data_IF_808355580534
#
_entry.id   IF_808355580534
#
_cell.length_a   1.000
_cell.length_b   1.000
_cell.length_c   1.000
_cell.angle_alpha   90.00
_cell.angle_beta   90.00
_cell.angle_gamma   90.00
#
_symmetry.space_group_name_H-M   'P 1'
#
loop_
_entity.id
_entity.type
_entity.pdbx_description
1 polymer ?
#
# COMPACT_ATOMS: atom_id res chain seq x y z
N UNK A 1 -4.52 -3.45 -10.23
CA UNK A 1 -3.77 -2.89 -9.57
C UNK A 1 -2.05 -3.13 -10.65
N UNK A 2 -2.42 -1.83 -12.15
CA UNK A 2 -1.72 -1.98 -12.87
C UNK A 2 -0.26 -0.97 -12.32
N UNK A 3 0.76 -1.47 -12.14
CA UNK A 3 1.95 -0.81 -11.98
C UNK A 3 2.40 -0.60 -13.47
N UNK A 4 2.43 0.72 -13.68
CA UNK A 4 3.15 1.23 -14.59
C UNK A 4 4.99 1.21 -14.69
N UNK A 5 5.24 -0.27 -14.79
CA UNK A 5 6.62 -0.14 -14.94
C UNK A 5 7.88 0.63 -15.27
N UNK A 6 6.81 0.17 -16.85
CA UNK A 6 8.09 0.63 -17.47
C UNK A 6 8.07 2.44 -18.21
N UNK A 7 7.41 3.42 -17.19
CA UNK A 7 7.20 4.24 -17.73
C UNK A 7 8.44 4.93 -17.63
N UNK A 8 9.69 4.63 -16.18
CA UNK A 8 11.05 4.82 -16.57
C UNK A 8 12.34 4.40 -17.26
N UNK A 9 11.75 2.80 -17.86
CA UNK A 9 12.48 2.53 -18.86
C UNK A 9 11.94 2.57 -20.19
N UNK A 10 10.65 3.09 -20.13
CA UNK A 10 10.49 3.61 -21.54
C UNK A 10 10.89 4.96 -21.97
N UNK A 11 10.75 5.89 -20.84
CA UNK A 11 11.17 7.25 -21.22
C UNK A 11 12.95 7.30 -21.29
N UNK A 12 13.73 6.14 -20.80
CA UNK A 12 14.56 6.21 -21.04
C UNK A 12 14.86 5.21 -22.36
N UNK A 13 14.57 4.45 -22.95
CA UNK A 13 14.04 4.13 -24.39
C UNK A 13 13.89 5.91 -25.43
N UNK A 14 13.41 7.22 -24.75
CA UNK A 14 12.52 7.96 -25.54
C UNK A 14 11.09 7.60 -25.69
N UNK A 15 10.65 7.12 -25.30
CA UNK A 15 8.94 7.17 -24.80
C UNK A 15 8.83 8.37 -24.40
N UNK A 16 7.48 9.09 -25.33
CA UNK A 16 7.08 10.38 -24.85
C UNK A 16 5.65 10.51 -24.51
N UNK A 17 4.79 11.28 -24.41
CA UNK A 17 3.67 11.80 -24.08
C UNK A 17 2.21 10.92 -25.13
N UNK A 18 2.84 10.69 -26.69
CA UNK A 18 2.55 9.81 -27.53
C UNK A 18 2.17 8.07 -27.18
N UNK A 19 3.04 7.99 -26.83
CA UNK A 19 3.10 5.98 -25.83
C UNK A 19 2.53 6.22 -25.23
N UNK A 20 2.65 6.89 -23.80
CA UNK A 20 1.85 6.85 -22.69
C UNK A 20 0.30 6.61 -23.00
N UNK A 21 -0.05 7.57 -24.25
CA UNK A 21 -1.53 8.09 -24.68
C UNK A 21 -2.26 6.92 -25.36
N UNK A 22 -1.24 6.03 -26.25
CA UNK A 22 -1.35 4.75 -27.16
C UNK A 22 -1.66 3.67 -26.19
N UNK A 23 -0.77 3.69 -25.05
CA UNK A 23 -0.58 2.74 -24.03
C UNK A 23 -2.35 2.72 -23.09
N UNK A 24 -2.39 3.83 -23.12
CA UNK A 24 -3.88 3.83 -22.67
C UNK A 24 -5.28 3.45 -23.16
N UNK A 25 -4.84 4.03 -24.52
CA UNK A 25 -5.89 4.07 -25.55
C UNK A 25 -6.31 2.61 -25.82
N UNK A 26 -5.10 1.67 -26.59
CA UNK A 26 -5.09 0.47 -26.35
C UNK A 26 -5.97 -0.85 -25.35
N UNK A 27 -5.38 -0.41 -24.17
CA UNK A 27 -5.98 -0.81 -22.67
C UNK A 27 -7.28 -1.10 -22.66
N UNK A 28 -7.74 0.62 -23.12
CA UNK A 28 -8.99 0.96 -23.01
C UNK A 28 -9.73 0.18 -24.05
N UNK A 29 -9.28 0.15 -25.24
CA UNK A 29 -9.81 -0.76 -26.07
C UNK A 29 -10.16 -1.67 -25.76
N UNK A 30 -8.98 -2.68 -25.15
CA UNK A 30 -9.34 -4.45 -24.93
C UNK A 30 -9.89 -4.27 -23.71
N UNK A 31 -10.39 -3.35 -22.76
CA UNK A 31 -11.45 -3.51 -21.54
C UNK A 31 -12.73 -3.17 -22.21
N UNK A 32 -12.83 -2.72 -23.20
CA UNK A 32 -14.18 -1.75 -23.86
C UNK A 32 -14.78 -3.40 -24.80
N UNK A 33 -13.86 -4.22 -25.52
CA UNK A 33 -14.25 -5.11 -26.19
C UNK A 33 -14.30 -6.54 -25.37
N UNK A 34 -13.97 -6.27 -23.68
CA UNK A 34 -13.80 -7.72 -22.94
C UNK A 34 -12.45 -8.51 -23.34
N UNK A 35 -11.58 -8.13 -24.19
CA UNK A 35 -10.30 -8.81 -24.43
C UNK A 35 -9.51 -9.45 -23.20
N UNK A 36 -9.86 -8.98 -21.85
CA UNK A 36 -9.14 -9.28 -20.65
C UNK A 36 -9.34 -10.95 -20.36
N UNK A 37 -10.92 -11.75 -20.65
CA UNK A 37 -10.51 -12.86 -20.43
C UNK A 37 -9.57 -13.77 -21.20
N UNK A 38 -9.53 -13.59 -22.83
CA UNK A 38 -8.76 -13.75 -23.53
C UNK A 38 -7.11 -13.91 -23.28
N UNK A 39 -7.05 -12.84 -22.79
CA UNK A 39 -5.79 -12.84 -21.90
C UNK A 39 -4.98 -13.86 -21.35
N UNK A 40 -5.71 -13.50 -19.95
CA UNK A 40 -6.04 -14.19 -18.58
C UNK A 40 -5.57 -15.76 -18.99
N UNK A 41 -5.77 -16.24 -20.16
CA UNK A 41 -6.23 -17.90 -20.82
C UNK A 41 -4.83 -18.24 -21.35
N UNK A 42 -4.94 -17.36 -22.10
CA UNK A 42 -3.54 -17.56 -22.86
C UNK A 42 -2.12 -16.96 -22.02
N UNK A 43 -1.94 -16.04 -21.02
CA UNK A 43 -0.68 -16.23 -19.98
C UNK A 43 -1.16 -16.70 -18.76
N UNK A 44 -0.18 -17.95 -18.97
CA UNK A 44 0.04 -18.73 -17.77
C UNK A 44 0.20 -18.14 -16.31
N UNK A 45 -0.18 -18.15 -15.45
CA UNK A 45 0.04 -17.21 -13.73
C UNK A 45 1.66 -17.71 -13.57
N UNK A 46 2.30 -19.04 -13.63
CA UNK A 46 3.81 -19.36 -13.70
C UNK A 46 4.63 -18.48 -14.42
N UNK A 47 4.00 -17.78 -15.38
CA UNK A 47 5.15 -16.52 -16.12
C UNK A 47 4.79 -15.27 -15.71
N UNK A 48 3.84 -14.95 -15.12
CA UNK A 48 3.54 -13.64 -14.58
C UNK A 48 4.06 -13.53 -13.02
N UNK A 49 3.98 -14.61 -12.22
CA UNK A 49 4.43 -14.57 -11.14
C UNK A 49 6.47 -13.86 -11.08
N UNK A 50 7.09 -14.57 -11.52
CA UNK A 50 8.60 -14.57 -11.64
C UNK A 50 8.85 -12.91 -11.83
N UNK A 51 7.99 -12.40 -13.12
CA UNK A 51 8.18 -10.80 -14.03
C UNK A 51 7.65 -10.13 -12.12
N UNK A 52 6.28 -10.11 -11.83
CA UNK A 52 6.13 -9.56 -10.65
C UNK A 52 7.02 -9.31 -9.05
N UNK A 53 7.87 -10.69 -8.83
CA UNK A 53 8.74 -10.64 -7.97
C UNK A 53 10.36 -9.63 -8.27
N UNK A 54 10.29 -9.47 -9.45
CA UNK A 54 11.95 -9.37 -10.17
C UNK A 54 11.43 -7.72 -9.85
N UNK A 55 9.65 -7.44 -10.42
CA UNK A 55 9.93 -5.80 -10.39
C UNK A 55 9.59 -5.46 -9.04
N UNK A 56 9.18 -6.08 -8.04
CA UNK A 56 8.92 -5.93 -6.22
C UNK A 56 10.81 -5.52 -5.98
N UNK A 57 11.37 -5.86 -6.61
CA UNK A 57 12.82 -6.31 -5.72
C UNK A 57 13.42 -4.64 -6.31
N UNK A 58 13.21 -4.76 -7.68
CA UNK A 58 13.71 -3.51 -8.77
C UNK A 58 13.56 -2.34 -7.66
N UNK A 59 11.96 -2.47 -7.90
CA UNK A 59 11.11 -1.12 -7.27
C UNK A 59 11.75 -0.78 -5.52
N UNK A 60 11.92 -2.21 -5.17
CA UNK A 60 12.13 -2.12 -3.67
C UNK A 60 13.63 -1.50 -3.53
N UNK A 61 14.63 -1.59 -4.12
CA UNK A 61 15.84 -1.06 -4.18
C UNK A 61 16.28 -0.14 -4.59
N UNK A 62 15.57 0.32 -5.60
CA UNK A 62 15.27 1.99 -6.08
C UNK A 62 14.56 2.78 -4.86
N UNK A 63 13.34 2.34 -4.08
CA UNK A 63 13.42 3.32 -3.17
C UNK A 63 14.56 3.52 -1.98
N UNK A 64 15.22 2.79 -1.94
CA UNK A 64 16.70 2.93 -1.26
C UNK A 64 17.71 3.82 -1.71
N UNK A 65 18.05 3.51 -3.10
CA UNK A 65 19.27 4.30 -3.67
C UNK A 65 18.60 5.82 -3.93
N UNK A 66 17.19 5.69 -4.12
CA UNK A 66 16.80 7.33 -4.30
C UNK A 66 17.06 8.02 -3.47
N UNK A 67 17.31 7.53 -2.35
CA UNK A 67 17.23 8.44 -0.90
C UNK A 67 18.48 8.42 -0.32
N UNK A 68 18.83 9.53 0.20
CA UNK A 68 20.24 9.88 1.32
C UNK A 68 20.01 8.59 1.80
N UNK A 69 21.12 7.94 2.27
CA UNK A 69 21.63 6.90 3.55
C UNK A 69 20.62 7.28 4.77
N UNK A 70 20.46 8.58 5.27
CA UNK A 70 19.93 8.98 6.63
C UNK A 70 18.75 8.54 6.40
N UNK A 71 17.62 8.25 5.20
CA UNK A 71 16.01 8.22 5.23
C UNK A 71 16.03 6.73 4.81
N UNK A 72 17.12 6.36 4.96
CA UNK A 72 16.47 4.83 4.91
C UNK A 72 15.34 4.23 5.44
N UNK A 73 15.37 4.51 6.60
CA UNK A 73 14.86 4.27 7.88
C UNK A 73 13.24 4.78 7.55
N UNK A 74 13.54 5.85 7.02
CA UNK A 74 11.77 6.62 6.57
C UNK A 74 11.15 5.67 5.70
N UNK A 75 11.78 4.94 4.32
CA UNK A 75 11.46 3.98 3.97
C UNK A 75 11.17 2.60 4.47
N UNK A 76 11.59 2.21 5.34
CA UNK A 76 11.20 0.75 5.85
C UNK A 76 9.95 1.45 7.11
N UNK A 77 9.83 2.47 7.59
CA UNK A 77 9.04 2.90 7.91
C UNK A 77 7.16 2.92 7.23
N UNK A 78 7.38 3.42 5.97
CA UNK A 78 6.86 3.81 5.29
C UNK A 78 6.25 2.69 4.53
N UNK A 79 6.84 1.59 4.37
CA UNK A 79 6.39 -0.08 3.69
C UNK A 79 5.71 -0.72 5.06
N UNK A 80 5.47 -0.25 6.26
CA UNK A 80 5.46 -1.08 7.34
C UNK A 80 3.08 -1.04 7.38
N UNK A 81 2.80 -0.06 7.11
CA UNK A 81 1.08 -0.23 6.77
C UNK A 81 0.36 -1.24 5.37
N UNK A 82 1.76 -1.22 4.56
CA UNK A 82 1.04 -2.24 3.65
C UNK A 82 1.42 -3.42 4.11
N UNK A 83 2.63 -4.08 4.67
CA UNK A 83 2.91 -5.10 5.20
C UNK A 83 1.52 -5.46 6.50
N UNK A 84 1.36 -4.72 7.10
CA UNK A 84 -0.07 -4.66 8.01
C UNK A 84 -1.37 -5.08 7.29
N UNK A 85 -1.72 -4.63 5.99
CA UNK A 85 -2.85 -4.89 5.26
C UNK A 85 -2.78 -5.90 4.90
N UNK A 86 -1.21 -5.94 4.21
CA UNK A 86 -0.96 -7.69 3.55
C UNK A 86 -1.47 -9.04 4.46
N UNK A 87 -0.79 -8.70 5.91
CA UNK A 87 -0.88 -9.69 6.70
C UNK A 87 -2.42 -10.05 7.33
N UNK A 88 -2.81 -8.98 7.51
CA UNK A 88 -4.18 -8.52 8.09
C UNK A 88 -5.14 -9.69 6.70
N UNK A 89 -4.85 -9.38 5.44
CA UNK A 89 -5.47 -9.55 4.62
C UNK A 89 -5.39 -11.21 4.11
N UNK A 90 -4.44 -11.89 4.60
CA UNK A 90 -3.64 -13.34 5.03
C UNK A 90 -4.56 -13.64 5.87
N UNK A 91 -4.72 -13.37 6.93
CA UNK A 91 -5.39 -13.21 8.48
C UNK A 91 -6.66 -14.05 7.62
N UNK A 92 -7.53 -12.88 7.14
CA UNK A 92 -8.85 -12.60 6.89
C UNK A 92 -9.11 -14.12 5.94
N UNK A 93 -8.20 -14.35 4.38
CA UNK A 93 -8.58 -14.94 3.44
C UNK A 93 -8.63 -16.49 4.19
N UNK A 94 -7.27 -16.57 5.23
CA UNK A 94 -7.27 -18.16 5.98
C UNK A 94 -8.82 -18.36 6.50
N UNK A 95 -9.36 -17.36 7.38
CA UNK A 95 -10.28 -17.36 8.40
C UNK A 95 -11.62 -17.53 7.28
N UNK A 96 -11.84 -17.38 6.23
CA UNK A 96 -12.67 -17.15 5.20
C UNK A 96 -12.78 -18.69 4.81
N UNK A 97 -11.40 -19.51 4.18
CA UNK A 97 -11.65 -20.41 3.84
C UNK A 97 -11.36 -21.62 5.10
N UNK A 98 -11.67 -21.29 6.04
CA UNK A 98 -11.67 -22.19 7.18
C UNK A 98 -13.14 -21.87 7.49
N UNK A 99 -13.94 -21.25 6.74
CA UNK A 99 -15.59 -20.98 6.75
C UNK A 99 -15.67 -20.44 8.57
N UNK A 100 -14.74 -19.52 8.68
CA UNK A 100 -15.01 -18.70 9.73
C UNK A 100 -14.69 -16.89 9.98
N UNK A 101 -14.68 -16.24 10.89
CA UNK A 101 -14.01 -14.80 10.59
C UNK A 101 -13.75 -14.61 11.59
N UNK A 102 -12.74 -13.03 11.51
CA UNK A 102 -11.85 -12.64 12.95
C UNK A 102 -13.40 -12.24 13.77
N UNK A 103 -14.38 -12.01 13.74
CA UNK A 103 -15.48 -11.62 14.70
C UNK A 103 -15.68 -12.88 15.27
N UNK A 104 -15.94 -14.18 14.71
CA UNK A 104 -16.47 -15.16 15.38
C UNK A 104 -15.16 -15.78 16.11
N UNK A 105 -13.75 -15.73 15.74
CA UNK A 105 -12.69 -16.60 16.51
C UNK A 105 -12.46 -15.39 17.66
N UNK A 106 -13.15 -14.04 18.09
CA UNK A 106 -12.84 -13.40 18.62
C UNK A 106 -11.56 -12.89 18.70
N UNK A 107 -11.30 -11.67 19.10
CA UNK A 107 -10.13 -11.09 19.39
C UNK A 107 -9.40 -11.07 20.64
N UNK A 108 -9.84 -11.60 21.38
CA UNK A 108 -9.03 -12.36 22.25
C UNK A 108 -8.59 -13.82 22.36
N UNK A 109 -9.11 -14.27 21.64
CA UNK A 109 -8.30 -15.45 20.92
C UNK A 109 -7.31 -15.37 20.07
N UNK A 110 -7.64 -14.03 19.13
CA UNK A 110 -6.30 -14.13 18.02
C UNK A 110 -5.31 -13.50 19.11
N UNK A 111 -5.25 -12.95 19.86
CA UNK A 111 -4.48 -12.23 20.72
C UNK A 111 -3.77 -13.11 21.85
N UNK A 112 -4.51 -14.04 22.30
CA UNK A 112 -3.82 -15.21 22.85
C UNK A 112 -2.96 -16.15 21.91
N UNK A 113 -3.26 -16.26 20.76
CA UNK A 113 -2.65 -17.04 19.49
C UNK A 113 -0.81 -16.10 19.37
N UNK A 114 -0.90 -14.74 19.67
CA UNK A 114 0.03 -13.98 19.04
C UNK A 114 -0.29 -13.12 17.90
N UNK A 115 -1.33 -13.33 17.49
CA UNK A 115 -2.39 -12.64 16.19
C UNK A 115 -2.85 -11.43 16.71
N UNK A 116 -1.69 -10.37 16.33
CA UNK A 116 -2.47 -8.34 17.02
C UNK A 116 -2.88 -7.72 15.64
N UNK A 117 -4.44 -8.62 15.64
CA UNK A 117 -5.36 -8.37 14.41
C UNK A 117 -5.64 -7.29 15.06
N UNK A 118 -6.39 -6.39 15.70
CA UNK A 118 -6.96 -5.73 15.63
C UNK A 118 -5.81 -4.36 15.15
N UNK A 119 -4.53 -4.57 15.61
CA UNK A 119 -3.58 -3.32 15.17
C UNK A 119 -2.74 -3.36 13.93
N UNK A 120 -2.78 -4.80 13.35
CA UNK A 120 -2.54 -5.05 12.02
C UNK A 120 -3.89 -4.55 10.96
N UNK A 121 -4.92 -4.66 11.62
CA UNK A 121 -6.21 -3.82 10.67
C UNK A 121 -6.35 -2.64 10.61
N UNK A 122 -6.06 -1.73 11.96
CA UNK A 122 -5.84 0.03 11.90
C UNK A 122 -4.33 0.33 11.30
N UNK A 123 -3.80 -0.20 11.47
CA UNK A 123 -2.37 0.43 10.65
C UNK A 123 -2.37 0.32 9.19
N UNK A 124 -3.09 -0.77 8.83
CA UNK A 124 -3.29 -1.21 7.47
C UNK A 124 -4.32 -0.69 6.76
N UNK A 125 -4.80 0.01 7.74
CA UNK A 125 -6.39 0.80 7.06
C UNK A 125 -5.29 1.93 6.24
N UNK A 126 -5.77 2.38 5.07
CA UNK A 126 -5.47 3.18 3.89
C UNK A 126 -3.66 2.99 3.69
N UNK A 127 -3.46 2.10 3.79
CA UNK A 127 -1.98 1.97 3.70
C UNK A 127 -0.89 2.87 2.97
N UNK A 128 -1.55 3.16 1.90
CA UNK A 128 -0.77 4.16 0.94
C UNK A 128 -0.36 5.68 1.65
N UNK A 129 -1.63 6.06 2.01
CA UNK A 129 -1.43 7.02 2.57
C UNK A 129 -0.89 6.96 4.04
N UNK A 130 -1.28 6.29 5.03
CA UNK A 130 -0.36 5.97 6.12
C UNK A 130 0.78 6.41 5.74
N UNK A 131 1.53 5.20 5.15
CA UNK A 131 2.92 5.01 4.61
C UNK A 131 3.41 6.42 4.70
N UNK A 132 3.05 7.10 3.24
CA UNK A 132 3.05 8.61 3.11
C UNK A 132 3.33 9.23 4.11
N UNK A 133 2.61 9.67 4.76
CA UNK A 133 2.59 10.13 6.33
C UNK A 133 3.53 9.86 7.27
N UNK A 134 3.31 8.33 7.88
CA UNK A 134 4.44 7.84 8.53
C UNK A 134 6.15 8.06 7.84
N UNK A 135 6.08 7.93 6.58
CA UNK A 135 7.29 7.78 6.18
C UNK A 135 8.27 9.60 6.20
N UNK A 136 6.99 10.31 5.82
CA UNK A 136 6.82 12.05 5.82
C UNK A 136 7.61 12.47 7.89
N UNK A 137 6.80 11.76 8.47
CA UNK A 137 6.80 12.14 10.05
C UNK A 137 9.02 11.93 9.85
N UNK A 138 8.90 10.51 9.99
CA UNK A 138 10.41 10.15 10.20
C UNK A 138 11.29 10.52 9.81
N UNK A 139 10.95 11.21 8.06
CA UNK A 139 11.97 11.85 7.29
C UNK A 139 12.11 13.38 8.17
N UNK A 140 11.24 14.30 8.66
CA UNK A 140 11.31 14.73 8.88
C UNK A 140 11.88 15.05 10.98
N UNK A 141 11.64 14.00 11.15
CA UNK A 141 12.26 14.07 12.31
C UNK A 141 13.98 13.63 12.39
N UNK A 142 14.38 12.59 11.69
CA UNK A 142 15.98 12.49 11.00
C UNK A 142 16.24 13.87 10.71
N UNK A 143 15.93 14.83 10.02
CA UNK A 143 16.58 16.36 9.40
C UNK A 143 16.52 16.95 10.92
N UNK A 144 15.77 16.37 11.75
CA UNK A 144 15.71 17.91 13.19
C UNK A 144 14.56 18.72 12.90
N UNK A 145 13.24 18.30 12.04
CA UNK A 145 12.51 19.51 11.49
C UNK A 145 11.26 18.91 12.45
N UNK A 146 11.48 19.53 13.61
CA UNK A 146 10.11 18.67 14.10
C UNK A 146 8.56 19.51 14.03
N UNK A 147 9.10 21.05 13.56
CA UNK A 147 7.65 21.40 13.33
C UNK A 147 7.07 21.10 12.08
N UNK A 148 7.50 20.80 10.74
CA UNK A 148 7.37 20.00 9.93
C UNK A 148 6.96 18.72 10.38
N UNK A 149 7.37 17.95 11.67
CA UNK A 149 6.85 16.67 11.44
C UNK A 149 5.40 16.49 12.84
N UNK A 150 5.78 17.59 13.54
CA UNK A 150 4.40 17.81 14.02
C UNK A 150 2.99 17.99 13.18
N UNK A 151 3.18 19.09 11.87
CA UNK A 151 2.38 19.30 10.83
C UNK A 151 1.77 18.17 10.17
N UNK A 152 3.10 17.48 9.79
CA UNK A 152 2.82 15.96 9.09
C UNK A 152 1.73 14.96 10.29
N UNK A 153 1.92 14.79 11.08
CA UNK A 153 1.18 14.11 12.58
C UNK A 153 -0.15 15.10 12.68
N UNK A 154 -0.11 15.99 12.45
CA UNK A 154 -1.27 16.71 12.59
C UNK A 154 -2.38 16.77 11.24
N UNK A 155 -1.83 16.64 10.16
CA UNK A 155 -2.34 16.11 8.66
C UNK A 155 -2.70 14.57 8.95
N UNK A 156 -2.09 13.71 9.46
CA UNK A 156 -2.04 12.39 9.98
C UNK A 156 -4.05 12.24 10.99
N UNK A 157 -3.83 12.81 12.02
CA UNK A 157 -4.63 13.13 13.06
C UNK A 157 -6.07 13.53 12.33
N UNK A 158 -6.39 14.62 11.16
CA UNK A 158 -7.41 14.98 10.45
C UNK A 158 -7.75 14.11 9.44
N UNK A 159 -6.61 13.24 8.81
CA UNK A 159 -7.31 12.30 7.87
C UNK A 159 -7.65 11.10 8.67
N UNK A 160 -7.13 11.11 9.55
CA UNK A 160 -7.63 9.88 10.68
C UNK A 160 -8.86 9.79 11.08
N UNK A 161 -9.43 11.38 11.05
CA UNK A 161 -10.66 11.62 12.03
C UNK A 161 -11.72 11.91 10.61
N UNK A 162 -11.22 11.96 9.67
CA UNK A 162 -12.38 11.68 8.41
C UNK A 162 -12.69 10.37 8.02
N UNK A 163 -11.67 9.31 8.65
CA UNK A 163 -11.49 8.32 8.28
C UNK A 163 -11.28 7.77 6.31
N UNK A 164 -10.16 8.91 6.19
CA UNK A 164 -9.11 8.35 4.96
C UNK A 164 -7.84 7.26 4.94
N UNK A 165 -7.40 7.12 6.44
CA UNK A 165 -6.76 6.06 6.74
C UNK A 165 -7.17 6.02 8.32
N UNK A 166 -6.19 4.14 8.82
CA UNK A 166 -6.61 3.81 9.72
C UNK A 166 -8.51 3.94 10.40
N UNK A 167 -9.08 3.93 9.39
CA UNK A 167 -10.67 4.14 9.66
C UNK A 167 -10.84 2.75 8.31
N UNK A 168 -12.18 2.02 8.74
CA UNK A 168 -12.95 1.07 7.61
C UNK A 168 -13.60 1.98 6.51
N UNK A 169 -14.11 2.89 7.03
CA UNK A 169 -15.06 4.01 5.80
C UNK A 169 -14.76 5.17 6.06
N UNK A 170 -14.93 6.38 5.34
CA UNK A 170 -14.84 7.46 5.33
C UNK A 170 -16.02 7.77 5.81
N UNK A 171 -15.86 8.72 7.33
CA UNK A 171 -17.22 9.10 7.79
C UNK A 171 -16.67 10.18 8.87
N UNK A 172 -17.36 11.19 9.35
CA UNK A 172 -17.26 11.69 9.93
C UNK A 172 -16.78 11.45 11.43
N UNK A 173 -15.79 11.86 12.47
CA UNK A 173 -15.17 11.19 13.36
C UNK A 173 -15.28 9.65 13.07
N UNK A 174 -14.65 9.48 11.76
CA UNK A 174 -14.12 7.65 12.04
C UNK A 174 -13.78 7.08 12.66
N UNK A 175 -12.67 7.48 13.32
CA UNK A 175 -11.16 7.07 14.15
C UNK A 175 -11.01 7.90 15.14
N UNK A 176 -11.49 8.89 16.36
CA UNK A 176 -11.05 9.83 16.92
C UNK A 176 -10.18 9.37 17.75
N UNK A 177 -10.31 8.02 18.45
CA UNK A 177 -9.11 7.21 19.67
C UNK A 177 -8.01 7.85 18.78
N UNK A 178 -7.40 7.28 17.17
CA UNK A 178 -6.30 6.80 16.82
C UNK A 178 -5.82 8.67 16.16
N UNK A 179 -6.57 9.49 16.23
CA UNK A 179 -6.80 10.75 15.75
C UNK A 179 -6.13 11.51 17.02
N UNK A 180 -6.34 10.99 18.03
CA UNK A 180 -5.94 12.07 19.16
C UNK A 180 -4.70 11.36 19.73
N UNK A 181 -4.24 10.15 19.45
CA UNK A 181 -2.82 9.50 19.30
C UNK A 181 -2.91 8.32 20.51
#
# INVERSE_FOLDING_TARGET
PAVYIGHPGWKDAGGRAGYSLASGAVIGIFCFVGLFGVLAALLPVPAIVPILLYIGLLIGAQAFQAVPRLHAVAVVAAILPNLAQWAHGLIDNALNAAGTSATEVTAEALNGAGVVYEGLKTLGEGAVLVGLILGTMVTFILEKKFLYAAIASAVGAVLSFIGLIHAPEVAWAASPQVALG
#
